data_IF_081355938079
#
_entry.id   IF_081355938079
#
_cell.length_a   1.000
_cell.length_b   1.000
_cell.length_c   1.000
_cell.angle_alpha   90.00
_cell.angle_beta   90.00
_cell.angle_gamma   90.00
#
_symmetry.space_group_name_H-M   'P 1'
#
loop_
_entity.id
_entity.type
_entity.pdbx_description
1 polymer ?
#
# COMPACT_ATOMS: atom_id res chain seq x y z
N UNK A 1 -13.80 6.61 6.94
CA UNK A 1 -13.57 6.21 5.90
C UNK A 1 -13.52 4.56 6.66
N UNK A 2 -13.66 3.45 5.90
CA UNK A 2 -13.04 1.96 6.86
C UNK A 2 -12.00 1.60 6.49
N UNK A 3 -10.88 1.47 6.68
CA UNK A 3 -9.38 0.91 6.84
C UNK A 3 -8.82 1.20 8.26
N UNK A 4 -7.72 0.44 8.40
CA UNK A 4 -6.91 0.00 9.50
C UNK A 4 -5.47 -0.08 9.47
N UNK A 5 -4.98 0.80 10.96
CA UNK A 5 -3.42 0.81 10.87
C UNK A 5 -2.58 -0.21 11.40
N UNK A 6 -1.66 -0.65 11.20
CA UNK A 6 -1.30 -1.40 11.66
C UNK A 6 0.68 -1.33 11.46
N UNK A 7 1.66 -1.23 12.46
CA UNK A 7 3.06 -1.52 12.43
C UNK A 7 3.67 -2.64 12.54
N UNK A 8 4.13 -3.22 11.62
CA UNK A 8 4.95 -4.59 12.33
C UNK A 8 6.38 -4.27 12.65
N UNK A 9 6.77 -4.86 13.39
CA UNK A 9 8.43 -4.42 13.76
C UNK A 9 9.30 -5.82 13.26
N UNK A 10 10.14 -5.44 13.43
CA UNK A 10 11.12 -7.00 12.85
C UNK A 10 10.39 -8.55 13.07
N UNK A 11 10.34 -8.68 14.54
CA UNK A 11 9.90 -9.68 14.79
C UNK A 11 9.13 -10.57 15.29
N UNK A 12 7.89 -9.15 14.59
CA UNK A 12 6.44 -9.56 14.78
C UNK A 12 5.79 -10.53 14.06
N UNK A 13 5.30 -11.45 14.49
CA UNK A 13 4.46 -12.48 13.37
C UNK A 13 4.22 -11.95 12.11
N UNK A 14 3.98 -12.05 11.07
CA UNK A 14 3.20 -11.60 9.83
C UNK A 14 3.37 -13.00 8.69
N UNK A 15 2.52 -14.00 8.79
CA UNK A 15 2.44 -14.85 8.14
C UNK A 15 1.66 -15.01 6.43
N UNK A 16 0.98 -13.67 6.54
CA UNK A 16 0.82 -13.33 5.10
C UNK A 16 0.26 -11.76 4.94
N UNK A 17 0.57 -11.66 3.52
CA UNK A 17 0.58 -10.10 3.10
C UNK A 17 -0.78 -9.67 3.47
N UNK A 18 -1.60 -10.59 2.28
CA UNK A 18 -3.21 -10.36 2.45
C UNK A 18 -3.77 -9.96 3.53
N UNK A 19 -5.03 -9.56 3.16
CA UNK A 19 -6.88 -9.56 4.23
C UNK A 19 -7.76 -9.55 3.35
N UNK A 20 -8.37 -11.02 3.96
CA UNK A 20 -9.75 -10.42 3.63
C UNK A 20 -10.48 -9.63 3.12
N UNK A 21 -10.89 -8.88 2.08
CA UNK A 21 -11.75 -7.70 1.70
C UNK A 21 -11.24 -6.39 1.79
N UNK A 22 -9.67 -6.58 2.05
CA UNK A 22 -9.23 -5.28 2.20
C UNK A 22 -7.76 -5.56 1.18
N UNK A 23 -7.72 -4.50 0.61
CA UNK A 23 -6.65 -4.13 0.10
C UNK A 23 -5.07 -2.98 0.91
N UNK A 24 -4.14 -3.98 1.01
CA UNK A 24 -3.75 -3.65 2.27
C UNK A 24 -2.39 -2.24 1.42
N UNK A 25 -2.08 -1.74 1.63
CA UNK A 25 -0.92 -0.88 1.05
C UNK A 25 -0.26 -0.62 2.29
N UNK A 26 1.33 -1.03 2.19
CA UNK A 26 2.71 -1.43 2.60
C UNK A 26 3.58 -0.26 2.42
N UNK A 27 4.22 -0.09 3.45
CA UNK A 27 5.43 1.22 3.13
C UNK A 27 6.65 0.15 4.08
N UNK A 28 7.79 0.34 3.69
CA UNK A 28 8.89 -0.46 4.29
C UNK A 28 9.16 1.02 5.42
N UNK A 29 9.34 1.06 6.41
CA UNK A 29 9.93 2.20 7.34
C UNK A 29 11.05 1.80 6.92
N UNK A 30 12.02 0.36 7.44
CA UNK A 30 13.33 0.43 7.60
C UNK A 30 13.49 -1.24 7.46
N UNK A 31 14.83 -1.56 6.38
CA UNK A 31 15.24 -2.84 6.87
C UNK A 31 14.59 -3.55 4.46
N UNK A 32 14.51 -4.28 4.89
CA UNK A 32 13.83 -4.69 3.71
C UNK A 32 12.95 -5.96 4.16
N UNK A 33 12.05 -6.39 2.95
CA UNK A 33 10.96 -7.70 2.84
C UNK A 33 11.13 -8.11 1.08
N UNK A 34 11.42 -9.53 1.44
CA UNK A 34 11.21 -9.97 -0.42
C UNK A 34 10.05 -11.26 0.22
N UNK A 35 9.15 -11.21 -1.16
CA UNK A 35 8.12 -11.97 -1.01
C UNK A 35 7.61 -12.63 -2.42
N UNK A 36 7.10 -14.02 -2.96
CA UNK A 36 6.96 -14.57 -3.94
C UNK A 36 5.49 -14.26 -4.32
N UNK A 37 5.97 -13.50 -5.23
CA UNK A 37 3.98 -13.70 -6.00
C UNK A 37 4.00 -14.30 -7.57
N UNK A 38 3.64 -15.39 -7.36
CA UNK A 38 3.46 -16.39 -8.61
C UNK A 38 4.65 -16.89 -8.76
N UNK A 39 5.16 -16.71 -10.02
CA UNK A 39 6.81 -17.00 -10.12
C UNK A 39 8.13 -16.47 -10.06
N UNK A 40 7.59 -15.00 -9.38
CA UNK A 40 8.51 -13.54 -9.87
C UNK A 40 8.21 -13.60 -7.81
N UNK A 41 10.10 -12.75 -7.49
CA UNK A 41 10.37 -12.80 -6.21
C UNK A 41 10.15 -10.96 -5.97
N UNK A 42 9.34 -10.14 -5.81
CA UNK A 42 9.81 -9.23 -5.19
C UNK A 42 10.25 -8.60 -3.84
N UNK A 43 11.21 -7.51 -3.91
CA UNK A 43 12.11 -7.08 -3.06
C UNK A 43 11.67 -5.87 -2.98
N UNK A 44 11.49 -5.14 -1.53
CA UNK A 44 10.90 -3.99 -1.23
C UNK A 44 11.87 -3.53 -0.18
N UNK A 45 12.47 -2.23 -0.12
CA UNK A 45 13.69 -1.71 0.76
C UNK A 45 12.89 -0.32 1.35
N UNK A 46 13.62 -0.03 2.46
CA UNK A 46 13.09 1.36 2.87
C UNK A 46 12.65 2.74 2.21
N UNK A 47 11.65 2.94 2.37
CA UNK A 47 10.56 4.19 1.77
C UNK A 47 9.75 3.67 0.70
N UNK A 48 10.53 2.37 0.42
CA UNK A 48 9.02 1.61 -0.80
C UNK A 48 7.67 1.25 -0.85
N UNK A 49 7.00 1.50 -1.54
CA UNK A 49 5.52 1.17 -1.10
C UNK A 49 4.99 0.37 -2.30
N UNK A 50 4.09 -0.73 -1.57
CA UNK A 50 3.85 -1.93 -2.17
C UNK A 50 2.50 -2.42 -1.88
N UNK A 51 1.23 -2.27 -2.99
CA UNK A 51 -0.02 -3.27 -2.11
C UNK A 51 -0.05 -4.51 -2.83
N UNK A 52 -1.03 -4.78 -1.73
CA UNK A 52 -1.37 -6.45 -1.80
C UNK A 52 -3.00 -7.04 -1.52
N UNK A 53 -3.37 -7.44 -2.88
CA UNK A 53 -4.85 -7.74 -2.52
C UNK A 53 -5.15 -8.60 -1.73
N UNK A 54 -6.54 -9.02 -1.54
CA UNK A 54 -7.13 -9.94 -0.99
C UNK A 54 -7.00 -11.19 -1.48
N UNK A 55 -7.18 -11.27 -2.51
CA UNK A 55 -7.21 -12.69 -3.61
C UNK A 55 -5.42 -12.90 -4.53
N UNK A 56 -4.65 -12.23 -3.66
CA UNK A 56 -3.32 -12.42 -4.23
C UNK A 56 -2.41 -13.53 -3.09
N UNK A 57 -2.00 -14.77 -3.48
CA UNK A 57 -0.68 -15.42 -2.69
C UNK A 57 0.48 -14.92 -3.05
N UNK A 58 0.67 -14.24 -1.58
CA UNK A 58 1.82 -13.78 -1.74
C UNK A 58 2.85 -14.67 -0.78
N UNK A 59 3.89 -15.57 -0.34
CA UNK A 59 5.10 -16.15 0.07
C UNK A 59 5.72 -15.32 0.63
N UNK A 60 6.24 -15.12 1.64
CA UNK A 60 7.27 -14.01 2.12
C UNK A 60 8.61 -15.18 2.26
N UNK A 61 9.50 -14.35 1.49
CA UNK A 61 10.54 -15.22 1.87
C UNK A 61 11.39 -14.90 2.90
N UNK A 62 11.68 -13.42 2.53
CA UNK A 62 11.84 -13.07 3.90
C UNK A 62 11.52 -11.48 4.59
N UNK A 63 11.68 -11.37 5.96
CA UNK A 63 11.21 -10.26 6.23
C UNK A 63 12.28 -9.68 7.29
N UNK A 64 13.65 -8.63 7.36
CA UNK A 64 14.28 -8.14 7.89
C UNK A 64 13.96 -6.31 7.88
N UNK A 65 12.43 -6.26 8.30
CA UNK A 65 11.74 -5.12 7.96
C UNK A 65 11.11 -4.82 8.94
N UNK A 66 10.80 -3.28 9.35
CA UNK A 66 9.64 -2.33 9.83
C UNK A 66 9.16 -2.56 9.01
N UNK A 67 7.32 -2.36 9.06
CA UNK A 67 6.77 -2.51 7.89
C UNK A 67 5.68 -1.50 8.57
N UNK A 68 4.67 -0.20 7.64
CA UNK A 68 3.36 0.30 8.16
C UNK A 68 2.89 -0.87 6.97
N UNK A 69 1.23 -1.18 7.34
CA UNK A 69 -0.10 -1.51 6.74
C UNK A 69 -1.21 -0.70 6.97
N UNK A 70 -1.47 -0.10 5.65
CA UNK A 70 -2.81 0.78 5.84
C UNK A 70 -3.70 -0.16 4.64
N UNK A 71 -5.04 -0.83 5.96
CA UNK A 71 -5.56 -2.11 5.10
C UNK A 71 -7.22 -0.98 4.93
N UNK A 72 -7.53 -0.71 3.78
CA UNK A 72 -8.80 -0.68 3.41
C UNK A 72 -9.58 -1.33 2.92
N UNK A 73 -10.80 -1.53 2.60
CA UNK A 73 -12.14 -2.21 2.70
C UNK A 73 -11.77 -1.73 0.97
N UNK A 74 -12.05 -3.72 0.44
CA UNK A 74 -12.15 -3.46 -1.33
C UNK A 74 -13.27 -2.53 -1.80
N UNK A 75 -14.14 -2.61 -0.75
CA UNK A 75 -15.44 -1.54 -1.75
C UNK A 75 -14.93 -0.25 -1.36
N UNK A 76 -14.39 0.52 -0.23
CA UNK A 76 -13.68 1.86 -0.75
C UNK A 76 -12.92 2.04 -1.57
N UNK A 77 -11.45 0.49 -1.60
CA UNK A 77 -10.93 0.62 -2.58
C UNK A 77 -11.08 1.28 -4.24
N UNK A 78 -12.22 0.33 -4.21
CA UNK A 78 -12.37 0.09 -5.46
C UNK A 78 -12.98 1.68 -5.96
N UNK A 79 -14.29 2.16 -4.94
CA UNK A 79 -14.60 3.17 -5.49
C UNK A 79 -13.75 4.39 -5.52
N UNK A 80 -13.13 4.75 -4.99
CA UNK A 80 -11.56 5.45 -5.50
C UNK A 80 -10.75 5.21 -6.36
N UNK A 81 -10.50 3.83 -6.66
CA UNK A 81 -9.60 3.60 -7.77
C UNK A 81 -10.14 3.59 -9.38
N UNK A 82 -11.68 4.15 -8.97
CA UNK A 82 -12.26 4.28 -10.71
C UNK A 82 -12.07 5.62 -10.77
N UNK A 83 -12.35 6.52 -9.51
CA UNK A 83 -12.62 7.81 -10.04
C UNK A 83 -11.29 8.80 -10.85
N UNK A 84 -10.31 7.95 -11.37
CA UNK A 84 -9.06 9.29 -11.46
C UNK A 84 -9.09 8.39 -12.84
N UNK A 85 -9.30 7.58 -13.65
CA UNK A 85 -9.13 6.49 -14.91
C UNK A 85 -9.01 7.38 -15.96
N UNK A 86 -9.42 8.87 -15.86
CA UNK A 86 -9.99 9.55 -17.54
C UNK A 86 -8.77 10.68 -17.42
N UNK A 87 -8.01 10.48 -16.87
CA UNK A 87 -6.60 11.65 -16.36
C UNK A 87 -5.37 11.28 -17.43
N UNK A 88 -4.41 12.27 -18.30
CA UNK A 88 -3.34 11.90 -18.79
C UNK A 88 -2.39 11.37 -18.01
N UNK A 89 -1.75 10.50 -18.50
CA UNK A 89 -0.41 9.80 -18.16
C UNK A 89 0.81 10.78 -17.57
N UNK A 90 0.99 12.10 -17.84
CA UNK A 90 1.97 12.57 -17.46
C UNK A 90 1.87 13.39 -15.95
N UNK A 91 1.02 13.23 -15.04
CA UNK A 91 0.48 13.76 -14.15
C UNK A 91 0.80 12.71 -12.85
N UNK A 92 1.99 11.47 -12.64
CA UNK A 92 2.09 10.82 -11.81
C UNK A 92 2.91 11.48 -11.14
N UNK A 93 2.35 11.76 -9.76
CA UNK A 93 3.42 11.91 -8.91
C UNK A 93 4.93 11.01 -8.24
N UNK A 94 6.37 11.88 -8.46
CA UNK A 94 7.24 10.84 -8.39
C UNK A 94 6.78 9.95 -7.10
N UNK A 95 7.28 8.88 -6.76
CA UNK A 95 7.65 7.33 -5.94
C UNK A 95 7.88 8.57 -4.60
N UNK A 96 8.72 9.59 -4.12
CA UNK A 96 9.15 10.41 -3.09
C UNK A 96 7.75 11.20 -2.67
N UNK A 97 6.83 11.76 -3.16
CA UNK A 97 5.58 12.05 -3.00
C UNK A 97 4.71 11.24 -2.85
N UNK A 98 4.96 9.66 -3.10
CA UNK A 98 3.59 9.12 -2.86
C UNK A 98 4.15 8.39 -1.21
N UNK A 99 5.27 8.57 -1.52
CA UNK A 99 5.91 7.92 0.32
C UNK A 99 5.91 9.26 1.38
N UNK A 100 6.00 10.46 0.81
CA UNK A 100 5.55 11.75 1.95
C UNK A 100 4.24 11.56 2.21
N UNK A 101 3.17 11.05 1.14
CA UNK A 101 1.88 11.07 1.47
C UNK A 101 1.36 10.16 1.96
N UNK A 102 2.24 9.18 2.21
CA UNK A 102 2.00 7.88 3.13
C UNK A 102 2.58 8.08 4.73
N UNK A 103 3.49 8.73 4.85
CA UNK A 103 3.81 9.11 5.94
C UNK A 103 3.00 10.07 6.75
N UNK A 104 2.09 10.95 6.32
CA UNK A 104 1.28 12.41 6.52
C UNK A 104 0.25 11.75 7.02
N UNK A 105 -0.53 10.78 6.08
CA UNK A 105 -1.23 9.91 6.74
C UNK A 105 -0.96 9.28 8.09
N UNK A 106 -0.21 8.70 8.24
CA UNK A 106 0.55 7.91 9.48
C UNK A 106 0.40 8.90 10.37
N UNK A 107 0.98 10.07 10.15
CA UNK A 107 0.99 10.90 11.24
C UNK A 107 -0.51 11.67 11.29
N UNK A 108 -1.27 11.94 10.72
CA UNK A 108 -3.02 12.41 10.92
C UNK A 108 -3.42 10.93 11.56
N UNK A 109 -3.22 9.89 11.08
CA UNK A 109 -4.37 8.48 11.42
C UNK A 109 -3.74 8.88 13.30
N UNK A 110 -2.70 8.99 13.76
CA UNK A 110 -1.77 9.10 15.36
C UNK A 110 -2.29 9.93 16.19
N UNK A 111 -2.61 10.90 14.96
CA UNK A 111 -3.02 12.88 16.05
C UNK A 111 -4.86 12.45 16.35
N UNK A 112 -5.37 11.53 15.80
CA UNK A 112 -6.55 11.07 15.79
C UNK A 112 -7.51 11.96 14.78
N UNK A 113 -6.94 12.61 13.29
CA UNK A 113 -7.71 13.50 12.82
C UNK A 113 -8.32 12.67 11.55
N UNK A 114 -9.34 11.96 12.10
CA UNK A 114 -9.90 10.96 11.25
C UNK A 114 -10.01 11.70 9.38
N UNK A 115 -10.99 13.12 9.33
CA UNK A 115 -10.95 13.17 8.46
C UNK A 115 -9.89 13.53 7.31
N UNK A 116 -9.05 14.25 7.39
CA UNK A 116 -7.51 14.65 7.10
C UNK A 116 -7.05 13.10 6.83
N UNK A 117 -7.31 12.45 7.66
CA UNK A 117 -6.45 10.81 6.94
C UNK A 117 -7.22 9.95 6.05
N UNK A 118 -8.89 10.51 6.13
CA UNK A 118 -9.15 9.78 4.52
C UNK A 118 -9.45 10.64 3.84
N UNK A 119 -9.43 11.79 3.64
CA UNK A 119 -8.31 12.45 2.24
C UNK A 119 -7.39 12.19 1.78
N UNK A 120 -6.52 12.17 3.08
CA UNK A 120 -5.19 11.56 2.49
C UNK A 120 -5.07 10.05 1.90
N UNK A 121 -5.67 9.00 2.61
CA UNK A 121 -5.92 7.79 2.00
C UNK A 121 -6.36 7.74 0.78
N UNK A 122 -7.12 8.59 0.34
CA UNK A 122 -7.93 8.54 -1.02
C UNK A 122 -6.86 9.28 -1.98
N UNK A 123 -6.41 9.89 -1.87
CA UNK A 123 -5.33 10.55 -2.53
C UNK A 123 -4.25 9.36 -3.09
N UNK A 124 -3.99 8.35 -1.93
CA UNK A 124 -3.07 7.89 -1.76
C UNK A 124 -3.34 6.60 -2.95
N UNK A 125 -4.42 6.09 -2.50
CA UNK A 125 -5.27 5.03 -3.41
C UNK A 125 -5.16 5.42 -4.86
N UNK A 126 -5.35 6.82 -5.24
CA UNK A 126 -5.51 7.69 -6.62
C UNK A 126 -3.87 7.25 -7.08
N UNK A 127 -3.09 7.97 -5.84
CA UNK A 127 -1.84 7.65 -6.80
C UNK A 127 -1.48 6.44 -7.27
N UNK A 128 -1.29 5.41 -6.25
CA UNK A 128 -1.17 4.09 -6.39
C UNK A 128 -1.50 3.35 -7.47
N UNK A 129 -2.76 3.53 -7.87
CA UNK A 129 -3.53 2.84 -9.08
C UNK A 129 -3.32 3.20 -10.60
N UNK A 130 -2.20 4.31 -10.32
CA UNK A 130 -1.84 5.46 -12.04
C UNK A 130 -0.38 4.71 -11.68
N UNK A 131 0.40 4.26 -10.57
CA UNK A 131 1.98 4.02 -10.97
C UNK A 131 1.55 2.54 -11.48
N UNK A 132 2.86 2.14 -12.85
CA UNK A 132 3.47 1.19 -13.11
C UNK A 132 3.23 -0.01 -12.17
N UNK A 133 3.70 0.56 -11.23
CA UNK A 133 3.94 -0.39 -10.51
C UNK A 133 2.82 -1.26 -9.46
N UNK A 134 1.72 -0.93 -9.97
CA UNK A 134 0.39 -1.36 -9.99
C UNK A 134 0.16 -3.08 -10.96
N UNK A 135 1.02 -3.97 -9.77
CA UNK A 135 1.01 -5.08 -10.27
C UNK A 135 -0.41 -5.93 -11.70
N UNK A 136 -1.20 -5.19 -11.45
CA UNK A 136 -2.37 -5.62 -12.10
C UNK A 136 -2.37 -5.14 -13.37
N UNK A 137 -1.45 -3.78 -13.42
CA UNK A 137 -1.89 -3.30 -14.67
C UNK A 137 -0.89 -4.10 -15.81
N UNK A 138 0.11 -4.43 -15.82
CA UNK A 138 1.19 -4.94 -16.42
C UNK A 138 0.67 -6.61 -16.84
N UNK A 139 -0.63 -7.15 -16.66
CA UNK A 139 -1.22 -8.43 -16.88
C UNK A 139 -2.12 -8.78 -18.22
N UNK A 140 -1.93 -7.17 -18.92
CA UNK A 140 -2.16 -6.87 -20.10
C UNK A 140 -1.62 -7.15 -21.43
#
# INVERSE_FOLDING_TARGET
MNYNLVIYKQHDKLDYLNTPNFANIYLVIEGEISFQKFTSTYTFQQGEIFIVYDFEENLIISRQAIISCISVNNITYHRFSLAYREGDSDNYPPPKVITETYIEILKVILEEDFFNADIGVIKLINYLNHSKDNLYVNMS
#
